data_IF_238532536294
#
_entry.id   IF_238532536294
#
_cell.length_a   1.000
_cell.length_b   1.000
_cell.length_c   1.000
_cell.angle_alpha   90.00
_cell.angle_beta   90.00
_cell.angle_gamma   90.00
#
_symmetry.space_group_name_H-M   'P 1'
#
loop_
_entity.id
_entity.type
_entity.pdbx_description
1 polymer ?
#
# COMPACT_ATOMS: atom_id res chain seq x y z
N UNK A 1 -25.13 21.21 -30.71
CA UNK A 1 -24.87 19.57 -30.83
C UNK A 1 -24.89 19.29 -28.87
N UNK A 2 -25.92 18.42 -28.59
CA UNK A 2 -25.93 18.11 -27.38
C UNK A 2 -24.39 17.50 -26.57
N UNK A 3 -24.18 18.31 -24.89
CA UNK A 3 -22.52 18.07 -24.54
C UNK A 3 -22.67 16.56 -23.69
N UNK A 4 -23.47 15.81 -24.22
CA UNK A 4 -23.85 14.55 -23.47
C UNK A 4 -23.29 13.75 -23.93
N UNK A 5 -22.61 13.14 -23.42
CA UNK A 5 -21.65 12.11 -24.07
C UNK A 5 -21.90 10.95 -22.85
N UNK A 6 -22.94 9.65 -23.27
CA UNK A 6 -23.34 8.21 -22.33
C UNK A 6 -22.24 7.35 -22.84
N UNK A 7 -21.86 6.54 -21.95
CA UNK A 7 -21.05 5.60 -22.36
C UNK A 7 -21.78 4.06 -21.81
N UNK A 8 -21.85 3.23 -22.12
CA UNK A 8 -22.47 2.10 -21.36
C UNK A 8 -21.91 1.48 -20.99
N UNK A 9 -21.93 1.64 -19.89
CA UNK A 9 -21.08 0.62 -18.30
C UNK A 9 -21.04 -0.92 -18.65
N UNK A 10 -20.19 -1.64 -18.37
CA UNK A 10 -20.01 -3.03 -18.35
C UNK A 10 -18.89 -3.41 -19.58
N UNK A 11 -18.35 -2.74 -20.22
CA UNK A 11 -17.22 -3.41 -21.14
C UNK A 11 -15.75 -3.09 -20.15
N UNK A 12 -14.94 -3.96 -20.72
CA UNK A 12 -13.52 -3.99 -19.55
C UNK A 12 -12.77 -2.89 -20.43
N UNK A 13 -12.50 -2.10 -19.36
CA UNK A 13 -11.31 -1.12 -19.41
C UNK A 13 -10.00 -1.62 -19.90
N UNK A 14 -8.71 -0.96 -20.06
CA UNK A 14 -7.58 -1.02 -19.82
C UNK A 14 -7.11 -0.58 -18.08
N UNK A 15 -6.24 -1.83 -17.32
CA UNK A 15 -7.08 -1.26 -15.58
C UNK A 15 -5.75 0.15 -15.27
N UNK A 16 -6.32 0.84 -14.24
CA UNK A 16 -5.14 1.03 -13.98
C UNK A 16 -4.82 1.11 -12.01
N UNK A 17 -3.86 0.16 -12.32
CA UNK A 17 -3.38 -0.31 -11.27
C UNK A 17 -1.70 0.10 -10.24
N UNK A 18 -2.30 0.25 -9.21
CA UNK A 18 -1.03 0.69 -8.30
C UNK A 18 -0.57 -0.96 -7.49
N UNK A 19 0.63 -1.27 -7.66
CA UNK A 19 1.06 -2.10 -6.80
C UNK A 19 2.34 -1.80 -5.92
N UNK A 20 2.10 -2.18 -4.59
CA UNK A 20 3.26 -1.96 -3.69
C UNK A 20 3.81 -2.78 -2.76
N UNK A 21 4.87 -3.15 -1.95
CA UNK A 21 4.71 -3.86 -1.28
C UNK A 21 6.64 -3.87 -0.90
N UNK A 22 7.01 -4.96 0.22
CA UNK A 22 8.35 -4.71 0.39
C UNK A 22 9.31 -5.39 -0.86
N UNK A 23 10.57 -4.91 -0.83
CA UNK A 23 11.95 -5.45 -1.62
C UNK A 23 11.94 -6.81 -1.67
N UNK A 24 12.07 -7.21 -3.29
CA UNK A 24 12.28 -8.21 -3.63
C UNK A 24 10.96 -9.33 -3.28
N UNK A 25 9.84 -8.58 -3.09
CA UNK A 25 9.07 -9.37 -3.36
C UNK A 25 7.61 -10.28 -4.73
N UNK A 26 8.81 -9.24 -5.72
CA UNK A 26 8.38 -9.50 -7.05
C UNK A 26 7.38 -8.76 -8.36
N UNK A 27 7.43 -7.86 -7.38
CA UNK A 27 6.69 -6.81 -8.15
C UNK A 27 6.82 -6.04 -9.73
N UNK A 28 7.67 -5.83 -10.04
CA UNK A 28 8.54 -5.80 -11.44
C UNK A 28 8.23 -7.52 -12.46
N UNK A 29 8.13 -8.43 -11.52
CA UNK A 29 7.93 -9.17 -12.19
C UNK A 29 6.53 -10.06 -12.54
N UNK A 30 5.37 -9.06 -12.06
CA UNK A 30 4.13 -9.18 -11.74
C UNK A 30 4.17 -8.37 -13.33
N UNK A 31 4.64 -7.03 -13.29
CA UNK A 31 4.25 -5.96 -14.20
C UNK A 31 5.07 -7.18 -15.64
N UNK A 32 6.05 -7.79 -15.82
CA UNK A 32 6.23 -8.06 -16.82
C UNK A 32 5.58 -9.29 -17.23
N UNK A 33 4.84 -9.84 -16.57
CA UNK A 33 3.86 -10.87 -16.90
C UNK A 33 2.30 -10.09 -17.56
N UNK A 34 2.50 -8.47 -17.92
CA UNK A 34 1.67 -8.24 -18.43
C UNK A 34 1.65 -8.10 -19.83
N UNK A 35 0.39 -8.32 -20.77
CA UNK A 35 0.52 -8.13 -22.06
C UNK A 35 1.33 -7.05 -22.58
N UNK A 36 2.00 -7.53 -23.73
CA UNK A 36 3.12 -7.01 -24.23
C UNK A 36 4.29 -5.04 -23.39
N UNK A 37 4.23 -5.81 -22.43
CA UNK A 37 4.99 -4.67 -21.29
C UNK A 37 6.39 -3.76 -22.02
N UNK A 38 5.90 -2.51 -21.66
CA UNK A 38 6.87 -1.79 -21.75
C UNK A 38 7.31 -1.40 -20.38
N UNK A 39 8.83 -1.63 -19.40
CA UNK A 39 8.87 -0.85 -18.60
C UNK A 39 9.68 0.23 -18.38
N UNK A 40 9.50 1.34 -17.86
CA UNK A 40 10.59 2.24 -17.27
C UNK A 40 10.90 2.21 -16.08
N UNK A 41 12.21 1.78 -16.03
CA UNK A 41 12.80 1.11 -15.17
C UNK A 41 13.47 2.69 -14.74
N UNK A 42 13.03 3.32 -13.58
CA UNK A 42 13.51 4.87 -12.83
C UNK A 42 14.34 4.15 -11.86
N UNK A 43 14.57 3.16 -10.80
CA UNK A 43 15.68 2.32 -10.37
C UNK A 43 16.79 1.66 -11.03
N UNK A 44 17.48 1.31 -10.59
CA UNK A 44 18.60 0.49 -11.13
C UNK A 44 18.68 -0.68 -11.07
N UNK A 45 17.25 -1.51 -11.18
CA UNK A 45 16.83 -2.96 -10.16
C UNK A 45 16.33 -3.92 -11.14
N UNK A 46 15.88 -3.31 -12.68
CA UNK A 46 15.82 -4.60 -13.49
C UNK A 46 16.93 -5.57 -14.16
N UNK A 47 16.72 -6.61 -13.29
CA UNK A 47 17.62 -7.99 -13.60
C UNK A 47 17.62 -8.23 -15.06
N UNK A 48 17.63 -9.39 -15.24
CA UNK A 48 17.89 -9.84 -17.05
C UNK A 48 16.44 -10.61 -17.04
N UNK A 49 15.26 -9.75 -17.48
CA UNK A 49 13.99 -10.03 -17.63
C UNK A 49 13.99 -9.79 -19.08
N UNK A 50 13.36 -10.65 -19.73
CA UNK A 50 13.02 -11.11 -21.45
C UNK A 50 12.09 -10.10 -21.58
N UNK A 51 11.98 -8.84 -21.26
CA UNK A 51 11.13 -7.53 -21.40
C UNK A 51 11.75 -6.26 -21.70
N UNK A 52 10.64 -5.52 -22.64
CA UNK A 52 11.52 -4.51 -23.31
C UNK A 52 10.94 -3.29 -22.12
N UNK A 53 12.39 -2.59 -21.70
CA UNK A 53 12.39 -1.34 -21.11
C UNK A 53 13.40 -0.43 -21.34
N UNK A 54 13.22 0.63 -20.33
CA UNK A 54 13.87 2.19 -20.74
C UNK A 54 14.23 2.36 -19.61
N UNK A 55 15.83 2.07 -19.12
CA UNK A 55 16.82 2.47 -18.02
C UNK A 55 16.82 3.85 -17.92
N UNK A 56 16.13 4.46 -16.63
CA UNK A 56 15.79 5.90 -16.51
C UNK A 56 16.50 6.34 -15.14
N UNK A 57 17.11 5.21 -14.75
CA UNK A 57 17.92 5.89 -13.08
C UNK A 57 18.24 6.83 -13.33
N UNK A 58 19.50 7.43 -14.53
CA UNK A 58 20.10 8.54 -14.65
C UNK A 58 19.66 9.43 -14.96
N UNK A 59 18.39 9.21 -15.80
CA UNK A 59 17.38 10.30 -16.35
C UNK A 59 16.58 11.34 -15.58
N UNK A 60 16.88 12.78 -15.98
CA UNK A 60 15.89 13.93 -15.26
C UNK A 60 14.49 13.90 -15.58
N UNK A 61 13.80 14.33 -14.50
CA UNK A 61 12.40 14.14 -14.60
C UNK A 61 11.79 14.30 -16.06
N UNK A 62 12.29 15.67 -16.26
CA UNK A 62 11.83 15.74 -18.06
C UNK A 62 11.96 15.05 -19.01
N UNK A 63 13.39 13.94 -18.84
CA UNK A 63 13.61 13.25 -19.82
C UNK A 63 12.87 12.11 -19.69
N UNK A 64 12.58 11.37 -18.35
CA UNK A 64 11.11 10.46 -18.47
C UNK A 64 10.51 10.97 -18.81
N UNK A 65 9.80 12.09 -18.75
CA UNK A 65 8.44 12.27 -19.24
C UNK A 65 8.69 12.93 -21.02
N UNK A 66 9.55 12.92 -21.45
CA UNK A 66 9.76 13.12 -22.94
C UNK A 66 10.03 11.79 -23.47
N UNK A 67 10.57 10.60 -22.67
CA UNK A 67 10.55 9.04 -23.11
C UNK A 67 9.41 8.57 -23.06
N UNK A 68 8.45 9.14 -22.23
CA UNK A 68 7.03 8.90 -22.06
C UNK A 68 6.21 9.17 -23.17
N UNK A 69 6.40 10.03 -23.69
CA UNK A 69 5.68 10.85 -24.61
C UNK A 69 6.54 10.13 -26.40
N UNK A 70 7.71 9.78 -26.46
CA UNK A 70 7.72 9.30 -27.52
C UNK A 70 7.64 7.55 -27.56
N UNK A 71 7.50 7.05 -26.40
CA UNK A 71 7.10 5.59 -26.16
C UNK A 71 5.66 5.45 -26.67
N UNK A 72 4.37 6.75 -26.44
CA UNK A 72 3.59 6.57 -26.52
C UNK A 72 3.22 6.48 -28.01
N UNK A 73 3.79 6.38 -29.24
CA UNK A 73 4.08 6.23 -30.61
C UNK A 73 3.73 4.45 -30.99
N UNK A 74 4.56 4.16 -30.10
CA UNK A 74 4.68 2.32 -30.17
C UNK A 74 3.33 1.57 -29.61
N UNK A 75 2.58 2.54 -28.58
CA UNK A 75 1.34 2.07 -28.26
C UNK A 75 0.10 2.41 -29.18
N UNK A 76 0.45 3.38 -29.79
CA UNK A 76 -0.70 3.72 -31.11
C UNK A 76 -0.14 2.61 -32.28
N UNK A 77 1.03 2.04 -32.40
CA UNK A 77 1.35 1.74 -33.72
C UNK A 77 1.21 -0.81 -32.80
N UNK A 78 0.39 -0.55 -31.88
CA UNK A 78 0.32 -1.88 -30.99
C UNK A 78 1.29 -2.50 -30.54
N UNK A 79 2.65 -2.22 -30.70
CA UNK A 79 3.53 -2.66 -29.82
C UNK A 79 3.48 -3.16 -28.59
N UNK A 80 2.83 -1.98 -28.15
CA UNK A 80 2.64 -2.08 -26.53
C UNK A 80 1.15 -2.13 -25.46
N UNK A 81 1.07 -3.16 -24.91
CA UNK A 81 -0.44 -3.05 -24.26
C UNK A 81 -0.54 -2.46 -22.44
N UNK A 82 0.87 -2.92 -22.05
CA UNK A 82 0.92 -2.10 -20.86
C UNK A 82 2.02 -1.31 -20.69
N UNK A 83 1.88 -0.14 -20.31
CA UNK A 83 3.05 0.67 -19.14
C UNK A 83 3.34 0.17 -17.94
N UNK A 84 4.50 -0.07 -17.50
CA UNK A 84 4.82 -0.19 -16.32
C UNK A 84 6.18 0.68 -15.51
N UNK A 85 5.55 1.20 -14.57
CA UNK A 85 6.71 2.33 -14.34
C UNK A 85 6.92 2.07 -12.54
N UNK A 86 8.26 1.91 -12.53
CA UNK A 86 9.18 1.34 -11.52
C UNK A 86 10.45 1.83 -11.13
N UNK A 87 10.58 2.43 -10.02
CA UNK A 87 9.41 2.60 -9.02
C UNK A 87 9.46 4.25 -8.95
N UNK A 88 7.66 4.48 -8.20
CA UNK A 88 7.06 5.84 -8.08
C UNK A 88 7.85 6.43 -7.24
N UNK A 89 8.42 5.01 -6.17
CA UNK A 89 9.42 6.03 -4.91
C UNK A 89 10.88 6.82 -5.68
N UNK A 90 11.57 6.35 -6.80
CA UNK A 90 12.70 7.37 -7.10
C UNK A 90 12.14 7.77 -8.45
N UNK A 91 11.10 8.05 -8.40
CA UNK A 91 10.04 9.01 -9.28
C UNK A 91 9.60 10.30 -8.71
N UNK A 92 9.51 10.47 -7.58
CA UNK A 92 9.23 11.07 -6.34
C UNK A 92 10.77 12.12 -5.94
N UNK A 93 11.92 11.32 -6.32
CA UNK A 93 12.83 11.65 -5.87
C UNK A 93 13.24 13.07 -6.92
N UNK A 94 12.91 12.13 -8.47
CA UNK A 94 13.36 13.15 -9.57
C UNK A 94 12.71 14.25 -9.95
N UNK A 95 11.08 14.41 -9.09
CA UNK A 95 9.79 15.49 -8.85
C UNK A 95 10.51 16.40 -7.95
N UNK A 96 11.08 15.80 -6.56
CA UNK A 96 11.13 16.84 -6.08
C UNK A 96 12.94 17.90 -6.54
N UNK A 97 13.87 17.23 -7.18
CA UNK A 97 14.91 17.68 -7.96
C UNK A 97 14.67 18.30 -9.11
N UNK A 98 13.31 18.66 -9.91
CA UNK A 98 12.67 19.48 -10.86
C UNK A 98 12.82 20.33 -10.27
N UNK A 99 11.38 20.57 -8.99
CA UNK A 99 10.62 21.55 -8.53
C UNK A 99 11.90 22.20 -7.66
N UNK A 100 13.06 22.11 -6.82
CA UNK A 100 14.07 22.60 -6.80
C UNK A 100 14.88 22.73 -7.45
N UNK A 101 15.37 22.23 -8.71
CA UNK A 101 16.40 23.00 -9.56
C UNK A 101 15.34 24.08 -10.30
N UNK A 102 14.19 24.60 -10.64
CA UNK A 102 13.53 25.30 -11.51
C UNK A 102 13.16 26.57 -10.50
N UNK A 103 13.51 26.10 -9.39
CA UNK A 103 13.30 27.27 -8.55
C UNK A 103 14.09 27.90 -7.76
N UNK A 104 15.67 27.19 -8.00
CA UNK A 104 16.83 27.49 -7.24
C UNK A 104 16.50 27.23 -5.88
N UNK A 105 16.34 26.54 -5.59
CA UNK A 105 16.45 25.93 -4.35
C UNK A 105 16.77 25.14 -3.78
N UNK A 106 17.22 24.45 -2.53
CA UNK A 106 18.25 23.17 -1.79
C UNK A 106 16.86 22.58 -0.92
N UNK A 107 16.36 22.87 -0.66
CA UNK A 107 15.02 22.34 -0.13
C UNK A 107 13.33 22.39 -0.34
N UNK A 108 12.83 21.50 0.05
CA UNK A 108 11.56 22.13 -0.02
C UNK A 108 11.51 22.97 0.79
N UNK A 109 11.75 23.09 2.00
CA UNK A 109 11.25 23.93 2.88
C UNK A 109 11.74 25.43 2.94
N UNK A 110 12.31 25.70 1.80
CA UNK A 110 12.77 27.21 1.09
C UNK A 110 11.53 27.73 0.53
N UNK A 111 10.87 27.39 0.48
CA UNK A 111 9.64 27.83 -0.04
C UNK A 111 8.59 28.65 0.71
N UNK A 112 7.93 29.86 1.06
CA UNK A 112 7.25 30.52 1.67
C UNK A 112 5.93 29.67 1.39
N UNK A 113 5.18 29.64 2.96
CA UNK A 113 4.22 29.11 2.90
C UNK A 113 3.57 27.79 2.67
N UNK A 114 4.22 26.66 2.58
CA UNK A 114 4.32 25.56 1.95
C UNK A 114 3.86 25.60 0.27
N UNK A 115 4.17 26.61 -0.31
CA UNK A 115 4.29 26.62 -2.23
C UNK A 115 4.71 25.57 -2.77
N UNK A 116 5.73 24.66 -1.79
CA UNK A 116 6.91 23.98 -2.71
C UNK A 116 6.10 22.66 -2.70
N UNK A 117 5.18 22.64 -1.83
CA UNK A 117 4.61 21.32 -1.50
C UNK A 117 3.06 21.19 -2.70
N UNK A 118 2.93 22.64 -2.64
CA UNK A 118 1.52 22.81 -3.71
C UNK A 118 2.16 22.56 -5.56
N UNK A 119 3.50 23.12 -5.83
CA UNK A 119 3.99 23.16 -7.16
C UNK A 119 4.39 21.10 -6.74
N UNK A 120 4.60 20.64 -5.71
CA UNK A 120 4.63 19.14 -5.64
C UNK A 120 3.82 18.23 -6.50
N UNK A 121 2.58 18.77 -4.98
CA UNK A 121 0.95 18.16 -5.64
C UNK A 121 0.50 18.46 -7.29
N UNK A 122 0.97 19.85 -7.86
CA UNK A 122 0.65 19.52 -9.33
C UNK A 122 1.51 19.16 -10.53
N UNK A 123 2.47 18.92 -10.17
CA UNK A 123 3.78 17.80 -10.96
C UNK A 123 2.91 16.23 -10.95
N UNK A 124 2.76 16.17 -9.74
CA UNK A 124 2.34 14.91 -9.68
C UNK A 124 0.48 15.13 -10.54
N UNK A 125 -0.27 15.41 -10.45
CA UNK A 125 -1.53 15.59 -10.66
C UNK A 125 -1.19 15.51 -12.56
N UNK A 126 -0.20 16.24 -13.14
CA UNK A 126 0.23 16.49 -14.38
C UNK A 126 0.60 15.06 -14.86
N UNK A 127 1.69 14.55 -14.15
CA UNK A 127 2.04 12.95 -13.82
C UNK A 127 0.96 11.99 -14.12
N UNK A 128 -0.43 12.25 -13.35
CA UNK A 128 -0.82 11.21 -13.98
C UNK A 128 -1.95 11.75 -14.55
N UNK A 129 -2.41 12.90 -14.98
CA UNK A 129 -2.88 13.01 -16.84
C UNK A 129 -2.43 12.40 -17.79
N UNK A 130 -0.74 12.32 -17.61
CA UNK A 130 -0.18 11.39 -18.49
C UNK A 130 -0.55 10.20 -18.51
N UNK A 131 -0.60 9.49 -16.97
CA UNK A 131 -0.71 7.97 -16.87
C UNK A 131 -2.00 7.86 -17.50
N UNK A 132 -2.96 8.46 -17.57
CA UNK A 132 -4.28 8.74 -17.41
C UNK A 132 -4.62 8.55 -19.14
N UNK A 133 -3.74 9.67 -20.13
CA UNK A 133 -3.42 9.83 -21.62
C UNK A 133 -3.28 8.01 -21.90
N UNK A 134 -1.94 7.44 -21.92
CA UNK A 134 -1.87 5.92 -22.26
C UNK A 134 -3.27 4.94 -22.03
N UNK A 135 -3.70 4.99 -21.12
CA UNK A 135 -5.17 4.69 -20.55
C UNK A 135 -6.24 4.89 -21.36
N UNK A 136 -6.70 5.69 -21.83
CA UNK A 136 -8.31 6.73 -22.28
C UNK A 136 -7.81 6.62 -24.04
N UNK A 137 -6.44 7.30 -24.24
CA UNK A 137 -6.48 7.62 -26.14
C UNK A 137 -5.69 6.34 -26.15
N UNK A 138 -5.00 5.92 -25.61
CA UNK A 138 -3.54 4.53 -25.83
C UNK A 138 -4.21 3.27 -25.46
N UNK A 139 -5.45 3.13 -24.40
CA UNK A 139 -5.55 1.61 -24.53
C UNK A 139 -4.81 0.82 -23.64
N UNK A 140 -4.02 1.24 -23.08
CA UNK A 140 -3.02 0.46 -22.21
C UNK A 140 -3.43 0.31 -21.16
N UNK A 141 -3.22 -0.86 -20.11
CA UNK A 141 -3.21 -1.15 -18.94
C UNK A 141 -2.07 -0.28 -18.35
N UNK A 142 -1.89 0.90 -17.06
CA UNK A 142 -1.10 1.20 -16.52
C UNK A 142 -0.77 0.63 -15.18
N UNK A 143 0.59 0.02 -14.93
CA UNK A 143 0.86 -0.35 -13.91
C UNK A 143 2.35 0.43 -13.00
N UNK A 144 1.73 1.20 -11.44
CA UNK A 144 2.70 1.95 -11.08
C UNK A 144 3.06 0.96 -10.07
N UNK A 145 4.61 0.69 -9.87
CA UNK A 145 5.15 0.35 -8.89
C UNK A 145 5.44 0.59 -7.78
N UNK A 146 5.14 0.92 -6.58
CA UNK A 146 6.01 1.48 -5.61
C UNK A 146 6.52 0.40 -4.34
N UNK A 147 7.37 0.88 -3.67
CA UNK A 147 8.23 0.30 -2.26
C UNK A 147 7.10 0.86 -1.23
N UNK A 148 7.18 -0.17 0.08
CA UNK A 148 6.09 0.19 1.00
C UNK A 148 7.04 0.20 2.13
N UNK A 149 6.25 1.18 3.41
CA UNK A 149 7.31 1.77 4.70
C UNK A 149 5.91 1.20 5.82
N UNK A 150 6.69 0.92 6.40
CA UNK A 150 5.61 0.72 8.07
C UNK A 150 5.38 2.32 8.81
N UNK A 151 4.49 2.56 9.14
CA UNK A 151 3.89 4.06 9.76
C UNK A 151 2.50 3.38 10.57
N UNK A 152 2.89 4.34 11.40
CA UNK A 152 1.82 4.17 12.81
C UNK A 152 0.91 5.43 12.33
N UNK A 153 -0.15 4.68 12.33
CA UNK A 153 -1.39 5.68 12.10
C UNK A 153 -2.40 6.05 13.75
N UNK A 154 -2.29 7.47 13.08
CA UNK A 154 -3.02 7.50 14.77
C UNK A 154 -4.47 7.45 14.56
N UNK A 155 -5.04 6.37 15.11
CA UNK A 155 -6.73 6.10 15.24
C UNK A 155 -7.30 6.76 16.73
N UNK A 156 -7.95 7.89 16.86
CA UNK A 156 -8.76 8.61 17.57
C UNK A 156 -9.77 7.49 18.68
N UNK A 157 -10.21 6.76 17.74
CA UNK A 157 -11.46 5.52 18.04
C UNK A 157 -10.32 4.36 19.19
N UNK A 158 -9.81 3.83 17.93
CA UNK A 158 -9.24 2.12 18.40
C UNK A 158 -7.89 2.23 18.76
N UNK A 159 -7.20 3.13 19.23
CA UNK A 159 -5.94 3.82 19.50
C UNK A 159 -4.27 3.67 18.21
N UNK A 160 -3.69 3.82 18.03
CA UNK A 160 -2.65 4.02 17.41
C UNK A 160 -2.19 2.61 16.77
N UNK A 161 -2.29 2.43 15.41
CA UNK A 161 -2.16 0.92 14.57
C UNK A 161 -0.67 1.36 14.01
N UNK A 162 0.04 0.11 13.45
CA UNK A 162 1.07 -0.10 12.56
C UNK A 162 0.08 0.21 10.56
N UNK A 163 0.45 0.19 9.96
CA UNK A 163 0.32 0.22 8.96
C UNK A 163 0.97 0.13 7.62
N UNK A 164 0.93 -0.82 6.58
CA UNK A 164 2.13 -0.78 5.60
C UNK A 164 1.16 0.17 3.97
N UNK A 165 2.26 1.47 4.34
CA UNK A 165 1.35 2.25 3.34
C UNK A 165 2.51 2.38 2.40
N UNK A 166 2.63 3.08 0.86
CA UNK A 166 3.25 3.47 0.52
C UNK A 166 4.28 4.62 0.66
N UNK A 167 5.54 4.11 -0.19
CA UNK A 167 6.53 5.07 0.54
C UNK A 167 6.88 6.13 -0.34
N UNK A 168 5.73 7.07 -0.40
CA UNK A 168 5.70 7.93 -1.34
C UNK A 168 5.16 8.87 -0.11
N UNK A 169 5.30 10.81 -0.52
CA UNK A 169 4.71 11.49 -0.06
C UNK A 169 2.59 11.63 0.44
N UNK A 170 2.03 12.00 1.34
CA UNK A 170 0.82 12.25 1.17
C UNK A 170 0.10 12.36 0.18
N UNK A 171 0.82 13.30 -0.63
CA UNK A 171 -0.01 14.12 -1.66
C UNK A 171 0.20 13.78 -3.32
N UNK A 172 1.38 12.97 -3.03
CA UNK A 172 1.64 11.96 -4.42
C UNK A 172 0.71 10.50 -4.43
N UNK A 173 0.72 9.91 -3.03
CA UNK A 173 0.11 8.98 -2.97
C UNK A 173 -1.46 9.02 -3.32
N UNK A 174 -1.86 10.35 -2.22
CA UNK A 174 -3.53 10.75 -2.55
C UNK A 174 -4.18 10.74 -4.09
N UNK A 175 -3.20 11.69 -4.76
CA UNK A 175 -3.42 12.07 -6.09
C UNK A 175 -3.40 10.54 -6.76
N UNK A 176 -2.15 9.68 -6.87
CA UNK A 176 -2.19 8.42 -7.72
C UNK A 176 -3.63 7.03 -7.26
N UNK A 177 -3.82 7.86 -5.53
CA UNK A 177 -4.99 6.35 -5.13
C UNK A 177 -6.44 6.80 -5.34
N UNK A 178 -6.37 7.89 -6.00
CA UNK A 178 -7.88 8.93 -6.46
C UNK A 178 -7.91 7.81 -7.50
N UNK A 179 -6.81 8.31 -8.45
CA UNK A 179 -6.54 7.79 -9.97
C UNK A 179 -6.84 6.09 -10.10
N UNK A 180 -6.33 5.34 -9.11
CA UNK A 180 -6.15 4.16 -9.53
C UNK A 180 -7.40 3.16 -9.38
N UNK A 181 -8.12 2.44 -10.57
CA UNK A 181 -8.68 1.62 -10.14
C UNK A 181 -8.64 0.17 -9.05
N UNK A 182 -7.43 -0.12 -8.80
CA UNK A 182 -6.64 -1.38 -8.21
C UNK A 182 -5.81 -1.27 -7.43
N UNK A 183 -5.19 -0.57 -5.94
CA UNK A 183 -4.33 -0.35 -5.16
C UNK A 183 -4.21 -1.82 -4.53
N UNK A 184 -3.03 -2.78 -4.90
CA UNK A 184 -2.56 -3.81 -4.34
C UNK A 184 -1.54 -3.82 -3.38
N UNK A 185 -1.55 -5.10 -2.13
CA UNK A 185 -0.43 -4.98 -1.53
C UNK A 185 0.16 -6.04 -1.48
N UNK A 186 1.26 -6.56 -2.29
CA UNK A 186 1.86 -7.00 -2.00
C UNK A 186 2.91 -8.09 -1.08
N UNK A 187 2.38 -8.92 -0.73
CA UNK A 187 3.27 -9.89 0.74
C UNK A 187 3.73 -10.83 0.63
N UNK A 188 4.54 -11.68 1.28
CA UNK A 188 4.25 -13.02 1.85
C UNK A 188 3.58 -13.29 2.74
N UNK A 189 2.45 -14.93 1.86
CA UNK A 189 1.73 -15.40 2.77
C UNK A 189 2.20 -15.83 3.86
N UNK A 190 1.48 -15.51 4.97
CA UNK A 190 2.06 -15.85 6.68
C UNK A 190 0.90 -16.16 7.13
N UNK A 191 0.52 -17.65 8.13
CA UNK A 191 -0.22 -18.21 8.57
C UNK A 191 0.13 -18.07 10.22
N UNK A 192 -1.20 -17.74 10.79
CA UNK A 192 -0.29 -17.07 12.28
C UNK A 192 -0.52 -18.60 12.91
N UNK A 193 0.65 -18.64 13.69
CA UNK A 193 0.86 -19.96 14.68
C UNK A 193 -0.05 -19.58 16.05
N UNK A 194 -0.94 -20.17 16.63
CA UNK A 194 -1.37 -19.50 17.55
C UNK A 194 -0.97 -20.98 19.08
N UNK A 195 -1.04 -20.51 20.57
CA UNK A 195 -0.74 -21.29 21.61
C UNK A 195 -1.89 -21.84 21.92
N UNK A 196 -1.86 -22.67 23.06
CA UNK A 196 -3.18 -23.38 23.56
C UNK A 196 -4.61 -22.69 23.79
N UNK A 197 -3.92 -21.47 24.09
CA UNK A 197 -5.08 -20.09 25.00
C UNK A 197 -5.41 -19.33 23.24
N UNK A 198 -4.97 -19.84 22.14
CA UNK A 198 -5.39 -18.80 21.35
C UNK A 198 -4.87 -17.99 20.82
N UNK A 199 -3.66 -17.07 21.74
CA UNK A 199 -3.02 -16.12 21.42
C UNK A 199 -1.95 -16.45 20.30
N UNK A 200 -2.00 -15.73 18.98
CA UNK A 200 -0.75 -15.68 18.14
C UNK A 200 0.68 -15.26 18.75
N UNK A 201 1.31 -16.20 18.28
CA UNK A 201 2.66 -16.76 19.20
C UNK A 201 3.75 -16.32 18.12
N UNK A 202 3.28 -16.81 16.34
CA UNK A 202 4.05 -16.74 15.66
C UNK A 202 3.62 -16.44 14.59
N UNK A 203 4.22 -16.00 13.38
CA UNK A 203 3.61 -16.05 12.03
C UNK A 203 4.69 -17.05 11.14
N UNK A 204 3.84 -18.31 10.64
CA UNK A 204 4.77 -18.94 9.37
C UNK A 204 4.58 -18.58 8.00
N UNK A 205 5.65 -17.93 7.67
CA UNK A 205 5.65 -17.91 6.18
C UNK A 205 5.70 -19.34 5.62
N UNK A 206 4.55 -18.78 4.38
CA UNK A 206 4.31 -20.42 3.71
C UNK A 206 5.10 -20.28 2.21
N UNK A 207 5.93 -19.25 1.91
CA UNK A 207 6.63 -18.96 1.11
C UNK A 207 6.00 -18.13 0.25
N UNK A 208 4.65 -18.43 -0.30
CA UNK A 208 3.58 -17.96 -1.62
C UNK A 208 3.79 -16.30 -1.59
N UNK A 209 4.04 -15.62 -2.71
CA UNK A 209 3.71 -14.11 -2.96
C UNK A 209 2.50 -13.97 -3.42
N UNK A 210 1.57 -13.32 -1.98
CA UNK A 210 -0.02 -13.04 -2.89
C UNK A 210 0.09 -11.11 -2.89
N UNK A 211 -0.94 -10.97 -3.60
CA UNK A 211 -1.67 -9.63 -3.66
C UNK A 211 -2.66 -9.35 -2.82
N UNK A 212 -2.63 -9.02 -1.58
CA UNK A 212 -4.09 -8.07 -0.85
C UNK A 212 -4.63 -6.99 -2.03
N UNK A 213 -6.10 -7.25 -2.07
CA UNK A 213 -7.22 -6.20 -2.69
C UNK A 213 -8.10 -5.90 -1.94
N UNK A 214 -8.41 -6.08 -0.81
CA UNK A 214 -9.41 -5.89 0.22
C UNK A 214 -8.61 -5.00 1.24
N UNK A 215 -9.50 -3.63 1.53
CA UNK A 215 -9.12 -2.74 2.60
C UNK A 215 -8.65 -3.41 4.02
N UNK A 216 -7.71 -3.31 4.60
CA UNK A 216 -7.36 -3.36 5.85
C UNK A 216 -6.69 -2.14 6.78
N UNK A 217 -6.71 -2.26 8.25
CA UNK A 217 -6.03 -1.45 9.18
C UNK A 217 -4.23 -1.50 8.93
N UNK A 218 -3.90 -2.59 8.40
CA UNK A 218 -2.61 -3.49 8.41
C UNK A 218 -1.93 -2.74 6.73
N UNK A 219 -3.01 -2.41 5.76
CA UNK A 219 -2.26 -1.83 4.73
C UNK A 219 -3.51 -1.18 3.96
N UNK A 220 -3.19 0.17 3.17
CA UNK A 220 -4.26 0.61 2.29
C UNK A 220 -4.34 -0.26 0.76
N UNK A 221 -5.38 -0.80 0.57
CA UNK A 221 -5.99 -1.30 -0.56
C UNK A 221 -7.22 -0.79 -1.29
N UNK A 222 -7.35 -0.79 -2.52
CA UNK A 222 -8.54 -0.15 -3.12
C UNK A 222 -8.91 -1.39 -4.07
N UNK A 223 -9.95 -1.44 -4.24
CA UNK A 223 -10.69 -2.34 -5.41
C UNK A 223 -11.97 -2.10 -6.02
N UNK A 224 -12.26 -1.30 -7.06
CA UNK A 224 -13.24 -1.28 -7.88
C UNK A 224 -13.57 -2.37 -8.81
N UNK A 225 -13.26 -3.88 -8.89
CA UNK A 225 -13.82 -4.37 -9.79
C UNK A 225 -14.07 -5.43 -9.00
N UNK A 226 -14.29 -5.53 -7.65
CA UNK A 226 -15.27 -6.42 -6.25
C UNK A 226 -14.55 -7.67 -6.73
N UNK A 227 -12.55 -7.63 -6.77
CA UNK A 227 -12.24 -9.02 -6.61
C UNK A 227 -12.02 -9.52 -5.26
N UNK A 228 -11.55 -11.20 -5.14
CA UNK A 228 -11.67 -11.61 -4.03
C UNK A 228 -10.56 -11.04 -3.07
N UNK A 229 -10.52 -10.69 -2.25
CA UNK A 229 -9.74 -10.10 -1.07
C UNK A 229 -8.03 -10.85 -0.81
N UNK A 230 -7.76 -11.89 -1.56
CA UNK A 230 -6.15 -12.32 -1.49
C UNK A 230 -6.59 -13.17 -3.17
N UNK A 231 -5.34 -12.82 -3.80
CA UNK A 231 -5.04 -13.40 -5.08
C UNK A 231 -3.61 -13.92 -5.28
N UNK A 232 -2.97 -14.66 -6.11
CA UNK A 232 -1.71 -15.05 -6.58
C UNK A 232 -1.08 -13.80 -6.79
N UNK A 233 0.24 -13.39 -6.73
CA UNK A 233 0.69 -12.07 -6.88
C UNK A 233 1.65 -12.64 -8.41
N UNK A 234 1.03 -12.35 -9.85
CA UNK A 234 0.93 -12.50 -11.12
C UNK A 234 -0.30 -11.69 -11.42
N UNK A 235 0.12 -11.40 -12.58
CA UNK A 235 -0.85 -10.53 -13.49
C UNK A 235 -1.76 -11.35 -14.06
N UNK A 236 -2.10 -12.35 -14.66
CA UNK A 236 -3.00 -13.61 -14.96
C UNK A 236 -4.20 -13.84 -14.11
N UNK A 237 -3.49 -14.09 -12.30
CA UNK A 237 -4.46 -14.04 -11.78
C UNK A 237 -5.23 -13.17 -11.56
N UNK A 238 -4.99 -11.49 -11.51
CA UNK A 238 -5.71 -10.23 -11.61
C UNK A 238 -7.03 -10.28 -12.87
N UNK A 239 -5.98 -10.40 -14.01
CA UNK A 239 -6.71 -10.69 -15.20
C UNK A 239 -7.88 -11.57 -15.54
N UNK A 240 -7.75 -12.72 -14.84
CA UNK A 240 -8.90 -13.52 -15.26
C UNK A 240 -10.14 -12.91 -13.49
N UNK A 241 -9.60 -12.33 -12.40
CA UNK A 241 -10.37 -12.46 -11.52
C UNK A 241 -11.28 -11.27 -11.85
N UNK A 242 -10.60 -9.98 -12.53
CA UNK A 242 -11.55 -8.94 -12.61
C UNK A 242 -12.04 -9.60 -14.40
N UNK A 243 -12.17 -10.33 -15.31
CA UNK A 243 -12.82 -11.17 -16.44
C UNK A 243 -14.24 -11.25 -15.70
N UNK A 244 -14.00 -12.42 -14.78
CA UNK A 244 -14.86 -13.22 -13.38
C UNK A 244 -15.70 -12.11 -13.35
N UNK A 245 -15.11 -11.09 -12.55
CA UNK A 245 -15.96 -10.00 -12.39
C UNK A 245 -17.15 -9.31 -12.89
N UNK A 246 -16.39 -9.08 -14.47
CA UNK A 246 -17.18 -8.33 -15.24
C UNK A 246 -18.17 -9.16 -16.02
N UNK A 247 -18.39 -10.42 -15.79
CA UNK A 247 -19.01 -11.37 -16.56
C UNK A 247 -20.57 -11.95 -15.87
N UNK A 248 -20.06 -10.94 -14.31
CA UNK A 248 -21.29 -11.24 -13.38
C UNK A 248 -22.03 -9.64 -13.51
N UNK A 249 -23.58 -10.32 -13.74
CA UNK A 249 -24.60 -9.10 -14.11
C UNK A 249 -24.43 -8.44 -12.72
N UNK A 250 -24.35 -7.42 -12.28
CA UNK A 250 -24.56 -6.76 -11.41
C UNK A 250 -26.17 -6.78 -10.70
N UNK A 251 -25.96 -7.72 -9.66
CA UNK A 251 -27.11 -8.23 -9.19
C UNK A 251 -27.07 -6.93 -7.52
N UNK A 252 -28.13 -5.97 -7.37
CA UNK A 252 -28.19 -5.21 -5.83
C UNK A 252 -28.67 -5.78 -4.94
N UNK A 253 -28.95 -6.81 -4.97
CA UNK A 253 -29.41 -8.16 -3.67
C UNK A 253 -28.78 -8.92 -3.30
N UNK A 254 -27.77 -9.39 -4.50
CA UNK A 254 -26.71 -9.85 -4.24
C UNK A 254 -25.44 -8.63 -3.15
N UNK A 255 -25.61 -8.18 -3.64
CA UNK A 255 -24.35 -6.79 -3.28
C UNK A 255 -25.03 -6.46 -1.57
N UNK A 256 -26.40 -6.11 -1.28
CA UNK A 256 -27.08 -6.44 0.31
C UNK A 256 -26.84 -7.83 0.93
N UNK A 257 -26.90 -8.65 0.41
CA UNK A 257 -25.98 -9.86 1.41
C UNK A 257 -25.22 -9.87 1.15
N UNK A 258 -24.42 -9.58 0.94
CA UNK A 258 -22.89 -9.79 1.40
C UNK A 258 -22.46 -8.85 2.38
N UNK A 259 -22.89 -7.72 2.60
CA UNK A 259 -22.91 -7.03 3.82
C UNK A 259 -23.59 -7.32 5.00
N UNK A 260 -24.27 -8.38 4.95
CA UNK A 260 -25.31 -8.76 5.98
C UNK A 260 -24.67 -9.81 6.77
N UNK A 261 -23.31 -10.38 5.92
CA UNK A 261 -22.33 -11.78 6.22
C UNK A 261 -21.48 -10.93 7.14
N UNK A 262 -21.47 -9.70 7.87
CA UNK A 262 -20.95 -9.61 8.71
C UNK A 262 -21.62 -8.90 10.30
N UNK A 263 -22.37 -9.89 10.50
CA UNK A 263 -23.45 -9.23 11.66
C UNK A 263 -24.50 -10.80 11.68
N UNK A 264 -24.07 -12.09 11.11
CA UNK A 264 -24.80 -13.25 12.41
C UNK A 264 -23.68 -13.97 12.35
N UNK A 265 -22.91 -13.63 14.11
CA UNK A 265 -23.08 -14.82 15.10
C UNK A 265 -24.24 -15.21 15.36
N UNK A 266 -24.44 -16.67 14.94
CA UNK A 266 -25.76 -17.42 15.43
C UNK A 266 -25.65 -17.28 17.39
N UNK A 267 -26.84 -16.86 17.97
CA UNK A 267 -26.73 -16.67 19.26
C UNK A 267 -26.62 -18.61 19.53
N UNK A 268 -25.36 -18.97 20.36
CA UNK A 268 -25.07 -20.11 20.93
C UNK A 268 -25.93 -20.45 21.60
N UNK A 269 -26.64 -20.93 21.63
CA UNK A 269 -27.62 -21.04 22.85
C UNK A 269 -27.32 -20.89 24.06
N UNK A 270 -28.24 -20.09 24.99
CA UNK A 270 -28.33 -20.17 26.11
C UNK A 270 -28.67 -21.34 26.66
N UNK A 271 -27.81 -22.13 27.73
CA UNK A 271 -27.82 -23.29 28.48
C UNK A 271 -29.50 -22.78 28.63
N UNK A 272 -30.47 -23.34 28.48
CA UNK A 272 -31.91 -23.46 29.18
C UNK A 272 -31.11 -24.00 30.43
N UNK A 273 -32.20 -23.18 31.47
CA UNK A 273 -31.80 -23.63 33.36
C UNK A 273 -33.01 -24.57 33.45
N UNK A 274 -32.07 -25.91 34.07
CA UNK A 274 -32.87 -27.52 33.99
C UNK A 274 -33.26 -27.13 35.48
N UNK A 275 -34.65 -27.32 35.41
CA UNK A 275 -35.35 -27.12 36.91
C UNK A 275 -35.12 -28.40 37.44
N UNK A 276 -34.34 -27.89 38.92
CA UNK A 276 -34.14 -29.66 39.23
C UNK A 276 -35.85 -29.59 40.42
N UNK A 277 -35.74 -31.08 40.58
CA UNK A 277 -36.97 -31.95 40.98
C UNK A 277 -37.48 -31.45 42.40
N UNK A 278 -38.35 -30.88 42.74
CA UNK A 278 -38.82 -30.35 44.17
C UNK A 278 -38.31 -31.65 45.58
N UNK A 279 -37.83 -31.47 46.35
CA UNK A 279 -37.54 -32.56 47.76
C UNK A 279 -37.60 -31.79 49.06
N UNK A 280 -38.37 -31.82 49.70
CA UNK A 280 -38.86 -30.79 51.31
C UNK A 280 -37.10 -31.60 51.98
N UNK A 281 -36.88 -30.40 52.98
CA UNK A 281 -36.11 -30.63 53.76
C UNK A 281 -35.74 -28.94 55.15
N UNK A 282 -36.27 -28.83 56.02
CA UNK A 282 -36.29 -27.78 56.94
C UNK A 282 -35.41 -27.57 57.79
N UNK A 283 -35.09 -26.26 58.03
CA UNK A 283 -34.03 -25.05 58.39
C UNK A 283 -33.09 -25.30 59.61
N UNK A 284 -31.78 -24.84 59.35
CA UNK A 284 -31.39 -25.14 61.03
C UNK A 284 -30.31 -23.38 60.05
N UNK A 285 -30.25 -23.08 61.88
CA UNK A 285 -30.75 -20.98 62.41
C UNK A 285 -28.59 -20.18 62.13
N UNK A 286 -28.95 -19.52 62.11
CA UNK A 286 -27.53 -18.40 62.58
C UNK A 286 -26.46 -18.59 63.01
N UNK A 287 -25.59 -17.64 61.91
CA UNK A 287 -25.21 -16.13 62.23
C UNK A 287 -23.51 -15.96 63.07
N UNK A 288 -22.82 -15.67 63.02
CA UNK A 288 -21.86 -14.74 61.88
C UNK A 288 -20.69 -13.95 61.92
N UNK A 289 -19.88 -13.02 61.65
CA UNK A 289 -18.63 -12.10 61.79
C UNK A 289 -18.40 -12.30 60.70
N UNK A 290 -18.51 -10.49 59.55
CA UNK A 290 -17.66 -9.21 60.57
C UNK A 290 -16.17 -9.11 59.48
N UNK A 291 -16.27 -7.73 59.26
CA UNK A 291 -15.14 -7.02 58.82
C UNK A 291 -14.96 -6.65 57.42
N UNK A 292 -15.12 -5.20 57.44
CA UNK A 292 -15.00 -4.19 56.60
C UNK A 292 -14.54 -4.17 55.05
N UNK A 293 -15.03 -3.11 54.55
CA UNK A 293 -15.02 -2.56 53.59
C UNK A 293 -14.53 -1.50 53.23
N UNK A 294 -14.08 -0.38 52.59
CA UNK A 294 -12.98 -0.09 51.39
C UNK A 294 -13.22 1.08 51.49
N UNK A 295 -11.84 1.55 50.32
CA UNK A 295 -11.40 3.03 50.13
C UNK A 295 -10.41 2.92 49.03
N UNK A 296 -10.09 3.91 48.26
CA UNK A 296 -10.38 4.80 47.24
C UNK A 296 -9.31 5.45 46.46
N UNK A 297 -9.32 5.66 45.19
CA UNK A 297 -8.58 6.58 44.38
C UNK A 297 -8.26 7.79 45.03
N UNK A 298 -7.52 8.83 44.32
CA UNK A 298 -7.04 9.16 42.89
C UNK A 298 -5.68 9.40 42.72
N UNK A 299 -5.15 10.07 41.64
CA UNK A 299 -3.75 10.38 41.00
C UNK A 299 -3.52 11.47 42.03
N UNK A 300 -1.86 11.47 41.59
CA UNK A 300 -1.06 12.85 41.09
C UNK A 300 -0.04 12.99 40.83
N UNK A 301 0.46 13.66 39.52
CA UNK A 301 1.23 14.54 39.29
C UNK A 301 2.48 15.20 39.45
N UNK A 302 3.80 15.33 38.43
CA UNK A 302 4.93 16.35 38.06
C UNK A 302 5.94 15.56 38.99
N UNK A 303 7.40 16.13 38.24
CA UNK A 303 8.05 17.26 37.41
C UNK A 303 9.30 16.89 36.48
N UNK A 304 9.93 17.43 35.63
CA UNK A 304 10.86 17.18 34.46
C UNK A 304 12.13 17.04 34.51
N UNK A 305 13.06 17.02 33.66
CA UNK A 305 14.34 16.41 33.46
C UNK A 305 14.93 17.25 32.53
N UNK A 306 15.80 18.35 32.53
CA UNK A 306 16.35 19.30 31.51
C UNK A 306 17.56 19.38 30.97
N UNK A 307 18.40 19.59 29.93
CA UNK A 307 18.98 18.98 28.75
C UNK A 307 20.25 18.94 29.21
N UNK A 308 20.76 18.28 28.20
CA UNK A 308 22.28 18.38 27.38
C UNK A 308 22.17 18.77 26.42
N UNK A 309 23.61 19.41 26.71
CA UNK A 309 24.69 20.27 25.33
C UNK A 309 26.10 19.97 25.73
N UNK A 310 26.86 20.36 24.79
CA UNK A 310 27.08 19.47 23.61
C UNK A 310 28.67 19.51 23.66
N UNK A 311 28.76 18.31 22.00
CA UNK A 311 30.31 17.30 21.70
C UNK A 311 31.73 18.57 21.50
N UNK A 312 32.60 17.82 21.73
CA UNK A 312 33.89 17.98 20.94
C UNK A 312 34.50 16.94 20.95
N UNK A 313 35.70 17.09 20.22
CA UNK A 313 35.69 16.32 18.72
C UNK A 313 36.90 15.37 18.16
N UNK A 314 36.44 14.65 17.21
CA UNK A 314 37.45 13.67 16.82
C UNK A 314 38.24 14.09 16.15
N UNK A 315 39.73 13.20 16.36
CA UNK A 315 40.81 13.31 15.58
C UNK A 315 41.18 12.26 14.71
N UNK A 316 41.47 12.87 13.46
CA UNK A 316 41.96 12.39 12.05
C UNK A 316 42.84 10.91 12.29
N UNK A 317 42.77 10.00 11.84
CA UNK A 317 43.16 8.94 11.71
C UNK A 317 44.08 9.01 9.83
N UNK A 318 45.24 8.84 10.08
CA UNK A 318 46.25 8.51 9.29
C UNK A 318 46.36 7.43 7.89
N UNK A 319 46.34 7.73 6.79
CA UNK A 319 46.58 7.27 5.89
C UNK A 319 47.80 6.28 5.59
N UNK A 320 47.69 5.10 5.66
CA UNK A 320 48.61 3.99 5.71
C UNK A 320 48.73 3.63 3.86
N UNK A 321 49.78 3.55 3.46
CA UNK A 321 50.13 3.24 2.06
C UNK A 321 50.22 1.87 1.48
N UNK A 322 49.98 1.52 -0.16
CA UNK A 322 49.80 0.35 -0.31
C UNK A 322 51.27 0.28 -0.90
N UNK A 323 51.92 -0.91 -1.12
CA UNK A 323 52.79 -1.61 -1.31
C UNK A 323 52.80 -1.80 -2.77
N UNK A 324 53.64 -1.78 -3.56
CA UNK A 324 54.18 -2.25 -4.91
C UNK A 324 54.13 -3.80 -5.51
N UNK A 325 53.77 -4.22 -6.24
CA UNK A 325 54.42 -5.40 -6.93
C UNK A 325 55.63 -5.81 -7.10
N UNK A 326 56.34 -7.00 -6.75
CA UNK A 326 57.41 -7.10 -7.79
C UNK A 326 56.89 -7.45 -9.08
N UNK A 327 57.96 -6.93 -10.08
CA UNK A 327 58.05 -7.69 -11.33
C UNK A 327 58.93 -8.74 -11.57
N UNK A 328 58.44 -9.38 -12.67
CA UNK A 328 59.49 -10.49 -14.09
C UNK A 328 57.99 -10.60 -14.61
#
# INVERSE_FOLDING_TARGET
>A
MGLLNLQEGGQMEPVRMILYGKNGIGKTTFGAGMPQPFILAVEDGIGPMPVMYDRAHHKTYDQIVGTLMEVGGYFQSGRFRSLVVDSMDALQVKVFDKILSEHGKKHIGDFSYGKGYELFKQEWESFKDLMERFRVELGANVLLIAQCDSRTIADPINGDHNSNTMRLDKRASGVLRDWADLVGFAQLESNPIRNKDGEIVRLQETGRRILRTSPSEAFDAKNRFNLPPTLPLAWVAVEQAIKEAYARPFDPNQYAQVQSGFGQASPAGLPQPGMPPAGFGQPAQAQPNAGFAPSGKPASLAAPAAPMQPASPVQPVQTGGFPKPPGF
#
